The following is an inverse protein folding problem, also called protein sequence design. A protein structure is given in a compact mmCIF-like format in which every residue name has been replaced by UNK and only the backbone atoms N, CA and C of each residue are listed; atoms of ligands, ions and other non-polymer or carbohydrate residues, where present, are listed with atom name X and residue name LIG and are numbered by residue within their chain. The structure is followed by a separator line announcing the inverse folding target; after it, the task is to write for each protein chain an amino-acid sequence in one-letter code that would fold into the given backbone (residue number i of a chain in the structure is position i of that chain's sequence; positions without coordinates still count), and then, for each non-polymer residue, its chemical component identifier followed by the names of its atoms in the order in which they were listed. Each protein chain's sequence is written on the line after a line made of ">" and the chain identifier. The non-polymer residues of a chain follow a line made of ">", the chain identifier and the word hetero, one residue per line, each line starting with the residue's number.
data_IF_401164934769
#
_entry.id   IF_401164934769
#
_cell.length_a   1.000
_cell.length_b   1.000
_cell.length_c   1.000
_cell.angle_alpha   90.00
_cell.angle_beta   90.00
_cell.angle_gamma   90.00
#
_symmetry.space_group_name_H-M   'P 1'
#
loop_
_entity.id
_entity.type
_entity.pdbx_description
1 polymer ?
#
# COMPACT_ATOMS: atom_id res chain seq x y z
N UNK A 1 -5.37 20.41 20.03
CA UNK A 1 -5.01 21.60 19.26
C UNK A 1 -5.39 22.96 20.55
N UNK A 2 -6.51 23.45 20.43
CA UNK A 2 -7.41 23.92 21.18
C UNK A 2 -6.22 23.99 23.14
N UNK A 3 -6.70 23.14 23.54
CA UNK A 3 -6.31 22.74 24.59
C UNK A 3 -4.79 23.08 25.09
N UNK A 4 -4.11 22.50 24.09
CA UNK A 4 -2.48 23.47 24.07
C UNK A 4 -1.83 24.99 23.79
N UNK A 5 -3.25 25.39 22.77
CA UNK A 5 -3.07 26.82 22.89
C UNK A 5 -3.92 27.33 24.03
N UNK A 6 -4.28 27.34 24.89
CA UNK A 6 -5.09 27.72 25.95
C UNK A 6 -3.50 27.15 26.81
N UNK A 7 -2.92 26.14 27.01
CA UNK A 7 -1.97 26.20 28.13
C UNK A 7 -0.81 27.16 27.87
N UNK A 8 -0.40 27.66 26.62
CA UNK A 8 0.05 28.53 25.98
C UNK A 8 0.03 30.02 26.23
N UNK A 9 -1.35 30.24 26.06
CA UNK A 9 -1.97 31.53 26.59
C UNK A 9 -1.35 31.75 28.17
N UNK A 10 -1.78 30.71 28.98
CA UNK A 10 -1.46 30.92 30.01
C UNK A 10 -0.57 31.56 30.64
N UNK A 11 1.09 30.81 30.19
CA UNK A 11 2.26 31.21 29.31
C UNK A 11 2.45 32.61 29.12
N UNK A 12 2.02 32.61 28.41
CA UNK A 12 2.52 34.14 27.56
C UNK A 12 0.85 35.15 27.55
N UNK A 13 0.45 35.36 28.86
CA UNK A 13 -0.46 36.17 29.22
C UNK A 13 0.39 37.74 29.38
N UNK A 14 1.86 37.45 29.42
CA UNK A 14 2.64 38.94 29.80
C UNK A 14 2.91 39.10 28.37
N UNK A 15 2.89 38.99 27.01
CA UNK A 15 2.67 39.44 25.88
C UNK A 15 1.75 39.99 25.39
N UNK A 16 1.36 41.18 25.08
CA UNK A 16 0.19 41.89 24.32
C UNK A 16 0.09 41.42 23.12
N UNK A 17 0.48 41.37 22.52
CA UNK A 17 0.41 40.94 21.12
C UNK A 17 -0.19 39.43 20.64
N UNK A 18 0.19 38.53 21.49
CA UNK A 18 -0.27 36.91 21.90
C UNK A 18 -1.65 36.97 22.66
N UNK A 19 -1.78 38.19 23.23
CA UNK A 19 -3.47 37.89 23.40
C UNK A 19 -4.29 38.41 22.85
N UNK A 20 -4.02 39.54 21.72
CA UNK A 20 -4.57 39.49 20.69
C UNK A 20 -5.19 38.65 19.52
N UNK A 21 -3.59 37.71 19.17
CA UNK A 21 -3.69 36.61 18.36
C UNK A 21 -4.51 35.25 18.98
N UNK A 22 -4.38 35.43 20.19
CA UNK A 22 -5.30 34.52 20.94
C UNK A 22 -6.73 34.14 20.65
N UNK A 23 -6.93 35.35 21.08
CA UNK A 23 -8.53 35.86 21.50
C UNK A 23 -9.19 35.89 19.91
N UNK A 24 -8.34 36.30 19.13
CA UNK A 24 -9.04 36.32 17.68
C UNK A 24 -9.37 34.45 17.30
N UNK A 25 -8.69 34.09 17.55
CA UNK A 25 -8.19 32.52 17.09
C UNK A 25 -7.45 32.45 16.14
N UNK A 26 -6.96 33.33 15.59
CA UNK A 26 -6.29 33.59 13.86
C UNK A 26 -5.00 32.81 13.82
N UNK A 27 -4.25 32.54 15.45
CA UNK A 27 -3.25 31.71 15.37
C UNK A 27 -3.48 30.36 14.87
N UNK A 28 -4.41 29.72 16.03
CA UNK A 28 -5.00 28.79 15.85
C UNK A 28 -5.24 28.10 14.32
N UNK A 29 -6.23 29.16 13.62
CA UNK A 29 -6.76 28.93 12.26
C UNK A 29 -5.29 29.02 11.04
N UNK A 30 -4.47 29.77 11.55
CA UNK A 30 -3.29 29.87 10.48
C UNK A 30 -2.30 28.32 10.86
N UNK A 31 -2.12 28.05 12.06
CA UNK A 31 -2.24 26.48 12.31
C UNK A 31 -2.23 25.54 11.64
N UNK A 32 -3.41 25.24 11.57
CA UNK A 32 -4.17 24.53 10.97
C UNK A 32 -4.39 24.28 9.74
N UNK A 33 -4.17 25.40 9.47
CA UNK A 33 -4.00 25.27 7.62
C UNK A 33 -2.69 24.94 6.92
N UNK A 34 -1.70 25.43 7.83
CA UNK A 34 -0.36 25.17 7.98
C UNK A 34 -0.04 23.66 7.88
N UNK A 35 -0.93 23.20 9.14
CA UNK A 35 -0.76 21.45 9.37
C UNK A 35 -1.67 20.72 8.07
N UNK A 36 -2.72 21.18 7.63
CA UNK A 36 -3.66 20.59 6.79
C UNK A 36 -2.94 21.05 5.46
N UNK A 37 -2.36 22.03 5.07
CA UNK A 37 -1.37 22.00 3.66
C UNK A 37 -0.25 21.02 3.65
N UNK A 38 0.28 21.27 4.65
CA UNK A 38 0.93 20.13 4.36
C UNK A 38 1.07 18.87 4.71
N UNK A 39 0.07 18.22 5.25
CA UNK A 39 -0.88 17.27 5.11
C UNK A 39 -0.55 16.55 3.82
N UNK A 40 -1.72 17.16 3.18
CA UNK A 40 -1.80 17.57 1.64
C UNK A 40 -1.19 17.27 0.66
N UNK A 41 0.44 18.28 0.90
CA UNK A 41 1.73 18.13 0.33
C UNK A 41 1.96 16.94 0.33
N UNK A 42 2.35 16.42 1.50
CA UNK A 42 2.72 14.81 1.54
C UNK A 42 2.03 13.76 0.91
N UNK A 43 0.51 13.87 1.42
CA UNK A 43 0.14 12.93 0.54
C UNK A 43 0.05 12.29 -0.49
N UNK A 44 0.63 14.08 -1.39
CA UNK A 44 0.65 13.83 -3.40
C UNK A 44 2.15 13.96 -3.62
N UNK A 45 3.05 13.97 -2.69
CA UNK A 45 3.93 13.82 -2.89
C UNK A 45 4.60 12.18 -2.63
N UNK A 46 5.05 11.52 -4.24
CA UNK A 46 5.12 10.31 -3.56
C UNK A 46 6.73 10.22 -3.84
N UNK A 47 7.44 8.99 -2.84
CA UNK A 47 8.56 9.05 -2.68
C UNK A 47 9.42 7.83 -2.95
N UNK A 48 10.23 7.25 -3.58
CA UNK A 48 10.76 5.97 -3.55
C UNK A 48 11.73 6.30 -2.52
N UNK A 49 11.39 5.11 -2.03
CA UNK A 49 12.58 4.58 -0.93
C UNK A 49 13.58 3.02 -1.09
N UNK A 50 15.10 2.87 -1.38
CA UNK A 50 15.69 2.06 -1.64
C UNK A 50 16.33 1.56 -0.74
N UNK A 51 15.96 -0.05 -0.21
CA UNK A 51 16.75 -0.50 0.57
C UNK A 51 17.43 -2.00 0.13
N UNK A 52 18.73 -1.77 0.55
CA UNK A 52 20.28 -2.93 -0.26
C UNK A 52 19.89 -3.88 1.40
N UNK A 53 19.58 -5.22 0.78
CA UNK A 53 19.47 -6.74 1.32
C UNK A 53 20.52 -7.52 0.48
N UNK A 54 21.49 -7.78 1.55
CA UNK A 54 22.25 -8.79 1.26
C UNK A 54 21.91 -10.26 1.63
N UNK A 55 22.24 -10.74 0.29
CA UNK A 55 21.89 -12.56 0.84
C UNK A 55 22.65 -13.36 0.23
N UNK A 56 23.53 -14.26 0.63
CA UNK A 56 24.34 -15.46 -0.33
C UNK A 56 23.80 -16.62 -1.39
N UNK A 57 22.17 -16.37 -0.89
CA UNK A 57 21.46 -17.04 -1.29
C UNK A 57 20.86 -17.06 -2.27
N UNK A 58 20.82 -15.56 -3.07
CA UNK A 58 20.32 -15.20 -3.83
C UNK A 58 21.31 -14.00 -4.99
N UNK A 59 21.43 -14.24 -6.22
CA UNK A 59 22.02 -13.57 -7.08
C UNK A 59 21.20 -12.08 -6.90
N UNK A 60 21.41 -10.88 -7.24
CA UNK A 60 21.14 -9.59 -7.54
C UNK A 60 19.80 -9.49 -7.74
N UNK A 61 18.69 -9.69 -7.14
CA UNK A 61 17.29 -9.18 -7.65
C UNK A 61 16.70 -7.48 -7.21
N UNK A 62 16.28 -7.28 -8.41
CA UNK A 62 15.62 -6.10 -8.05
C UNK A 62 13.76 -6.05 -8.02
N UNK A 63 13.64 -6.11 -6.32
CA UNK A 63 11.98 -5.76 -6.20
C UNK A 63 11.55 -4.73 -6.19
N UNK A 64 10.10 -4.53 -6.84
CA UNK A 64 9.52 -2.86 -6.74
C UNK A 64 8.18 -2.86 -5.93
N UNK A 65 8.24 -2.77 -4.85
CA UNK A 65 7.17 -2.91 -3.59
C UNK A 65 6.13 -1.84 -4.16
N UNK A 66 5.14 -1.67 -4.11
CA UNK A 66 3.86 -0.76 -4.09
C UNK A 66 2.38 -1.01 -2.91
N UNK A 67 2.22 -0.52 -1.80
CA UNK A 67 1.16 -0.69 -0.81
C UNK A 67 0.60 0.84 -0.83
N UNK A 68 -0.21 0.49 0.20
CA UNK A 68 -1.46 1.63 0.19
C UNK A 68 -1.59 2.42 -0.22
N UNK A 69 -1.79 2.46 -1.76
CA UNK A 69 -2.42 3.50 -2.89
C UNK A 69 -3.72 4.22 -2.47
N UNK A 70 -4.47 3.39 -2.34
CA UNK A 70 -5.93 4.01 -1.57
C UNK A 70 -6.30 4.75 -2.77
N UNK A 71 -6.72 4.11 -4.05
CA UNK A 71 -6.53 4.68 -5.53
C UNK A 71 -7.99 5.71 -5.36
N UNK A 72 -7.86 6.68 -6.13
CA UNK A 72 -8.71 7.84 -5.69
C UNK A 72 -9.21 9.16 -4.39
N UNK A 73 -8.54 8.29 -3.22
CA UNK A 73 -8.30 9.28 -2.50
C UNK A 73 -6.73 9.49 -1.94
N UNK A 74 -5.92 9.00 -2.39
CA UNK A 74 -4.56 9.68 -2.43
C UNK A 74 -3.94 10.30 -3.86
N UNK A 75 -4.44 9.24 -4.96
CA UNK A 75 -3.61 9.22 -6.03
C UNK A 75 -4.98 8.96 -6.96
N UNK A 76 -5.14 10.11 -8.43
CA UNK A 76 -5.78 9.65 -9.22
C UNK A 76 -5.26 8.47 -10.15
N UNK A 77 -5.99 7.85 -11.36
CA UNK A 77 -5.09 7.19 -12.20
C UNK A 77 -4.49 7.66 -13.36
N UNK A 78 -4.67 8.74 -13.50
CA UNK A 78 -3.71 9.38 -14.09
C UNK A 78 -2.07 10.02 -13.75
N UNK A 79 -2.74 10.11 -12.21
CA UNK A 79 -1.07 10.13 -11.83
C UNK A 79 -0.41 8.87 -11.27
N UNK A 80 -1.10 8.03 -11.29
CA UNK A 80 -0.64 6.25 -11.10
C UNK A 80 0.10 6.17 -12.36
N UNK A 81 -0.77 6.28 -14.14
CA UNK A 81 0.04 6.01 -14.72
C UNK A 81 1.04 6.73 -14.67
N UNK A 82 1.10 7.44 -14.29
CA UNK A 82 2.92 8.53 -14.63
C UNK A 82 3.53 7.77 -14.01
N UNK A 83 3.44 7.36 -12.87
CA UNK A 83 4.38 6.70 -11.21
C UNK A 83 4.73 5.08 -11.93
N UNK A 84 3.92 4.55 -12.95
CA UNK A 84 3.72 3.15 -13.42
C UNK A 84 4.56 3.22 -14.55
N UNK A 85 4.83 4.74 -15.27
CA UNK A 85 5.86 4.65 -16.51
C UNK A 85 7.23 5.15 -15.80
N UNK A 86 7.72 6.00 -14.84
CA UNK A 86 8.14 6.00 -13.97
C UNK A 86 8.96 4.88 -13.55
N UNK A 87 8.47 3.90 -12.57
CA UNK A 87 8.67 3.02 -12.34
C UNK A 87 9.37 1.42 -13.09
N UNK A 88 8.30 1.49 -14.31
CA UNK A 88 9.02 0.64 -15.60
C UNK A 88 10.40 1.26 -16.01
N UNK A 89 10.73 2.25 -15.57
CA UNK A 89 12.31 2.46 -15.96
C UNK A 89 13.31 2.03 -15.09
N UNK A 90 13.00 1.79 -14.11
CA UNK A 90 13.86 1.28 -12.96
C UNK A 90 14.21 -0.47 -13.10
N UNK A 91 13.30 -0.75 -14.09
CA UNK A 91 13.93 -2.06 -14.76
C UNK A 91 13.84 -3.49 -13.45
N UNK A 92 12.72 -3.33 -12.64
CA UNK A 92 12.77 -4.17 -11.85
C UNK A 92 12.77 -5.87 -12.12
N UNK A 93 13.32 -6.59 -11.22
CA UNK A 93 12.84 -8.11 -12.07
C UNK A 93 11.54 -8.39 -11.38
N UNK A 94 10.79 -8.31 -10.32
CA UNK A 94 10.01 -8.33 -9.73
C UNK A 94 8.93 -7.14 -9.40
N UNK A 95 7.89 -7.43 -9.14
CA UNK A 95 6.57 -6.52 -9.08
C UNK A 95 5.39 -6.85 -8.08
N UNK A 96 5.68 -6.69 -6.36
CA UNK A 96 5.00 -7.34 -5.58
C UNK A 96 4.18 -5.96 -5.02
N UNK A 97 2.54 -6.29 -4.96
CA UNK A 97 1.62 -5.36 -4.60
C UNK A 97 0.98 -5.67 -3.57
N UNK A 98 1.24 -5.23 -2.39
CA UNK A 98 1.41 -5.71 -0.59
C UNK A 98 -0.03 -5.19 -0.19
N UNK A 99 -1.29 -4.72 -1.02
CA UNK A 99 -2.81 -4.77 -0.10
C UNK A 99 -2.59 -3.48 -0.23
N UNK A 100 -3.73 -2.33 -0.42
CA UNK A 100 -4.67 -1.25 0.19
C UNK A 100 -4.72 -0.51 -1.05
N UNK A 101 -4.16 -1.15 -1.95
CA UNK A 101 -4.56 -0.68 -3.31
C UNK A 101 -5.62 0.07 -3.62
N UNK A 102 -6.61 -0.52 -3.47
CA UNK A 102 -8.42 -0.18 -3.49
C UNK A 102 -8.81 0.40 -1.88
N UNK A 103 -9.54 1.20 -2.00
CA UNK A 103 -10.86 1.00 -0.70
C UNK A 103 -12.06 1.18 -1.27
N UNK A 104 -13.00 1.24 -0.10
CA UNK A 104 -14.08 1.62 -0.28
C UNK A 104 -14.95 2.55 -1.00
N UNK A 105 -14.25 3.45 -1.26
CA UNK A 105 -14.27 5.12 -1.98
C UNK A 105 -13.51 5.14 -3.33
N UNK A 106 -13.14 4.01 -3.85
CA UNK A 106 -12.46 3.86 -5.25
C UNK A 106 -13.62 3.26 -5.99
N UNK A 107 -13.88 4.16 -6.82
CA UNK A 107 -15.20 4.20 -8.12
C UNK A 107 -14.46 3.05 -8.88
N UNK A 108 -15.68 1.88 -9.24
CA UNK A 108 -15.39 1.10 -10.60
C UNK A 108 -14.34 1.00 -11.65
N UNK A 109 -14.45 2.09 -12.40
CA UNK A 109 -13.86 2.77 -13.28
C UNK A 109 -12.43 2.65 -13.16
N UNK A 110 -11.93 3.36 -11.84
CA UNK A 110 -11.08 3.92 -11.50
C UNK A 110 -10.20 2.50 -10.95
N UNK A 111 -11.04 1.38 -10.26
CA UNK A 111 -10.07 0.12 -9.90
C UNK A 111 -9.66 -0.42 -11.57
N UNK A 112 -10.43 -0.79 -12.06
CA UNK A 112 -10.76 -1.35 -13.45
C UNK A 112 -9.30 -0.37 -14.32
N UNK A 113 -9.13 0.51 -14.29
CA UNK A 113 -8.06 1.69 -14.97
C UNK A 113 -6.45 1.86 -14.24
N UNK A 114 -6.84 1.65 -12.67
CA UNK A 114 -5.48 1.58 -12.10
C UNK A 114 -4.88 0.11 -12.41
N UNK A 115 -6.23 -0.86 -12.32
CA UNK A 115 -5.27 -2.00 -12.48
C UNK A 115 -4.44 -2.37 -13.80
N UNK A 116 -5.10 -1.91 -14.74
CA UNK A 116 -3.99 -1.54 -16.20
C UNK A 116 -2.84 -0.96 -16.09
N UNK A 117 -2.89 0.43 -15.45
CA UNK A 117 -1.91 1.01 -15.07
C UNK A 117 -0.51 -0.42 -14.23
N UNK A 118 -1.07 -0.02 -13.23
CA UNK A 118 -0.37 -1.27 -12.39
C UNK A 118 0.65 -2.64 -13.36
N UNK A 119 -0.54 -3.13 -14.23
CA UNK A 119 -0.17 -4.14 -14.83
C UNK A 119 0.35 -3.69 -16.13
N UNK A 120 1.16 -2.39 -16.30
CA UNK A 120 1.98 -1.93 -17.21
C UNK A 120 3.69 -1.85 -16.48
N UNK A 121 3.54 -1.86 -15.38
CA UNK A 121 4.84 -1.92 -15.09
C UNK A 121 6.07 -2.88 -15.94
N UNK A 122 6.98 -2.34 -16.03
CA UNK A 122 8.13 -3.19 -17.06
C UNK A 122 8.77 -4.02 -15.94
N UNK A 123 8.65 -5.69 -15.89
CA UNK A 123 9.47 -6.64 -15.28
C UNK A 123 9.52 -7.67 -16.02
N UNK A 124 10.52 -8.68 -15.46
CA UNK A 124 10.70 -9.51 -15.64
C UNK A 124 9.93 -11.13 -15.28
N UNK A 125 9.85 -10.99 -14.49
CA UNK A 125 9.02 -11.82 -13.43
C UNK A 125 8.14 -12.33 -12.99
N UNK A 126 7.36 -10.84 -13.32
CA UNK A 126 5.60 -10.80 -13.57
C UNK A 126 5.31 -9.49 -12.44
N UNK A 127 3.99 -9.65 -11.99
CA UNK A 127 3.73 -8.89 -10.84
C UNK A 127 2.74 -9.51 -10.13
N UNK A 128 2.38 -9.73 -8.69
CA UNK A 128 2.03 -10.42 -7.85
C UNK A 128 1.44 -9.17 -6.44
N UNK A 129 0.18 -9.62 -5.44
CA UNK A 129 -0.65 -8.98 -5.05
C UNK A 129 -0.78 -9.56 -4.41
N UNK A 130 -0.94 -9.43 -3.44
CA UNK A 130 -2.05 -9.78 -2.00
C UNK A 130 -2.87 -8.40 -1.26
N UNK A 131 -3.85 -9.22 -0.84
CA UNK A 131 -4.64 -8.36 0.14
C UNK A 131 -4.60 -7.24 1.08
N UNK A 132 -4.82 -6.45 1.34
CA UNK A 132 -4.82 -5.65 2.86
C UNK A 132 -6.68 -5.84 3.33
N UNK A 133 -6.26 -5.06 4.46
CA UNK A 133 -7.60 -4.92 4.86
C UNK A 133 -8.74 -3.94 4.14
N UNK A 134 -8.28 -2.93 3.44
CA UNK A 134 -9.55 -2.10 2.80
C UNK A 134 -9.76 -2.65 1.48
N UNK A 135 -8.46 -3.89 0.82
CA UNK A 135 -9.14 -4.15 -0.78
C UNK A 135 -9.59 -5.80 -0.13
N UNK A 136 -9.67 -6.56 1.40
CA UNK A 136 -10.24 -7.88 1.00
C UNK A 136 -11.33 -7.96 1.58
N UNK A 137 -12.35 -6.62 1.47
CA UNK A 137 -13.65 -6.82 2.30
C UNK A 137 -13.91 -7.02 3.68
N UNK A 138 -13.11 -6.63 4.68
CA UNK A 138 -12.77 -6.55 5.65
C UNK A 138 -13.91 -5.28 6.37
N UNK A 139 -13.47 -3.83 5.43
CA UNK A 139 -14.37 -3.27 5.78
C UNK A 139 -15.57 -2.90 4.78
N UNK A 140 -16.71 -2.21 5.10
CA UNK A 140 -18.06 -2.08 4.31
C UNK A 140 -17.73 -2.05 3.05
N UNK A 141 -17.58 -2.86 2.22
CA UNK A 141 -18.18 -2.66 0.63
C UNK A 141 -19.36 -2.61 0.55
N UNK A 142 -20.50 -2.25 1.77
CA UNK A 142 -21.43 -2.60 1.36
C UNK A 142 -22.23 -1.23 0.18
N UNK A 143 -21.47 -0.42 0.18
CA UNK A 143 -21.80 1.38 -0.27
C UNK A 143 -20.95 1.17 -2.10
N UNK A 144 -19.85 -0.07 -1.90
CA UNK A 144 -19.21 0.09 -2.98
C UNK A 144 -19.61 -0.87 -4.34
N UNK A 145 -19.30 -0.33 -5.52
CA UNK A 145 -19.64 -0.64 -6.81
C UNK A 145 -19.50 -2.04 -6.85
N UNK A 146 -17.85 -2.60 -6.75
CA UNK A 146 -17.03 -3.90 -6.56
C UNK A 146 -16.91 -4.38 -5.09
N UNK A 147 -16.66 -5.70 -4.82
CA UNK A 147 -16.15 -6.29 -3.73
C UNK A 147 -14.68 -7.14 -4.08
N UNK A 148 -14.29 -7.61 -3.23
CA UNK A 148 -13.21 -8.67 -3.50
C UNK A 148 -12.51 -9.68 -4.82
N UNK A 149 -13.47 -10.09 -4.92
CA UNK A 149 -13.71 -11.05 -6.33
C UNK A 149 -13.52 -10.34 -7.51
N UNK A 150 -14.24 -9.20 -7.89
CA UNK A 150 -14.22 -8.51 -8.93
C UNK A 150 -12.81 -7.36 -8.86
N UNK A 151 -11.74 -7.15 -7.66
CA UNK A 151 -11.10 -6.97 -7.93
C UNK A 151 -9.89 -8.01 -8.42
N UNK A 152 -10.22 -9.41 -8.02
CA UNK A 152 -9.27 -10.40 -8.36
C UNK A 152 -9.67 -10.45 -9.57
N UNK A 153 -10.58 -10.64 -10.36
CA UNK A 153 -11.18 -11.09 -11.22
C UNK A 153 -10.43 -9.59 -12.47
N UNK A 154 -10.27 -8.52 -12.28
CA UNK A 154 -9.93 -7.64 -12.69
C UNK A 154 -8.28 -7.75 -12.59
N UNK A 155 -7.65 -7.94 -11.57
CA UNK A 155 -6.47 -8.12 -11.52
C UNK A 155 -6.00 -9.24 -12.36
N UNK A 156 -5.96 -10.44 -12.09
CA UNK A 156 -6.19 -11.56 -13.16
C UNK A 156 -5.92 -11.43 -14.42
N UNK A 157 -7.34 -10.67 -15.16
CA UNK A 157 -7.45 -10.14 -16.43
C UNK A 157 -6.38 -9.46 -16.99
N UNK A 158 -5.80 -8.61 -15.98
CA UNK A 158 -4.64 -7.62 -16.47
C UNK A 158 -2.79 -8.54 -16.66
N UNK A 159 -3.11 -9.70 -16.00
CA UNK A 159 -1.95 -10.74 -16.04
C UNK A 159 -1.60 -10.45 -14.82
N UNK A 160 -1.56 -9.87 -13.53
CA UNK A 160 -1.29 -9.82 -12.05
C UNK A 160 -1.88 -11.02 -11.24
N UNK A 161 -0.67 -11.67 -10.46
CA UNK A 161 -1.25 -12.80 -9.43
C UNK A 161 -1.29 -12.56 -8.62
N UNK A 162 -2.75 -13.63 -8.22
CA UNK A 162 -3.16 -12.90 -6.92
C UNK A 162 -2.74 -13.75 -6.10
N UNK A 163 -2.34 -13.51 -4.79
CA UNK A 163 -2.17 -14.90 -4.16
C UNK A 163 -2.97 -14.46 -2.60
N UNK A 164 -3.24 -15.21 -1.75
CA UNK A 164 -4.31 -15.80 -1.02
C UNK A 164 -4.19 -17.24 0.31
N UNK A 165 -2.98 -17.04 0.67
CA UNK A 165 -2.65 -18.55 1.37
C UNK A 165 -2.27 -19.03 0.20
N UNK A 166 -1.19 -18.81 -0.96
CA UNK A 166 -0.60 -19.67 -1.71
C UNK A 166 0.71 -18.90 -2.24
N UNK A 167 1.47 -19.54 -2.94
CA UNK A 167 3.14 -19.96 -2.73
C UNK A 167 3.44 -20.43 -4.50
N UNK A 168 3.72 -19.43 -5.27
CA UNK A 168 4.52 -19.14 -6.47
C UNK A 168 5.63 -19.48 -6.55
N UNK A 169 6.70 -20.71 -7.00
CA UNK A 169 7.98 -20.77 -7.03
C UNK A 169 8.46 -20.42 -8.30
N UNK A 170 8.94 -19.30 -8.09
CA UNK A 170 10.32 -18.97 -9.29
C UNK A 170 11.31 -19.41 -9.28
N UNK A 171 12.29 -19.32 -10.59
CA UNK A 171 13.68 -20.13 -10.70
C UNK A 171 14.48 -20.32 -9.55
N UNK A 172 14.50 -18.79 -8.81
CA UNK A 172 15.28 -18.31 -7.79
C UNK A 172 14.52 -18.08 -6.45
N UNK A 173 13.68 -17.82 -6.36
CA UNK A 173 12.49 -17.49 -5.22
C UNK A 173 11.63 -18.07 -5.17
N UNK A 174 10.94 -18.16 -3.78
CA UNK A 174 9.60 -18.35 -3.59
C UNK A 174 8.64 -17.09 -2.79
N UNK A 175 7.59 -16.70 -3.90
CA UNK A 175 6.87 -15.94 -3.39
C UNK A 175 5.60 -16.49 -2.37
N UNK A 176 5.59 -15.92 -1.04
CA UNK A 176 4.46 -16.39 -0.63
C UNK A 176 3.37 -15.23 -0.38
N UNK A 177 2.25 -15.59 -1.03
CA UNK A 177 1.45 -14.48 -0.58
C UNK A 177 0.31 -14.88 0.27
N UNK A 178 0.38 -14.34 1.44
CA UNK A 178 -0.61 -15.13 2.99
C UNK A 178 -1.82 -14.06 2.67
N UNK A 179 -2.91 -14.92 2.86
CA UNK A 179 -4.27 -13.84 3.74
C UNK A 179 -3.94 -12.76 4.21
N UNK A 180 -4.71 -11.34 4.71
CA UNK A 180 -4.51 -10.72 5.71
C UNK A 180 -5.37 -11.27 6.53
N UNK A 181 -5.13 -11.00 7.82
CA UNK A 181 -5.42 -10.96 9.16
C UNK A 181 -6.55 -10.77 9.36
N UNK A 182 -7.08 -9.50 9.35
CA UNK A 182 -8.38 -9.31 9.11
C UNK A 182 -9.66 -9.73 8.39
N UNK A 183 -9.06 -10.55 7.74
CA UNK A 183 -10.42 -11.23 7.08
C UNK A 183 -11.29 -11.95 7.44
N UNK A 184 -12.70 -11.51 7.69
CA UNK A 184 -13.18 -11.82 8.24
C UNK A 184 -14.37 -13.42 7.87
N UNK A 185 -13.45 -14.03 7.01
CA UNK A 185 -14.22 -15.43 5.90
C UNK A 185 -14.07 -16.47 7.27
N UNK A 186 -14.98 -17.55 6.88
CA UNK A 186 -15.16 -19.29 7.13
C UNK A 186 -13.80 -19.56 7.20
N UNK A 187 -12.55 -19.23 6.20
CA UNK A 187 -11.69 -20.12 6.04
C UNK A 187 -10.11 -19.47 7.13
N UNK A 188 -9.95 -19.91 8.09
CA UNK A 188 -8.69 -19.22 8.90
C UNK A 188 -7.67 -19.09 8.23
N UNK A 189 -6.81 -18.60 7.84
CA UNK A 189 -5.67 -17.80 7.74
C UNK A 189 -4.08 -18.81 7.79
N UNK A 190 -3.61 -19.59 6.69
CA UNK A 190 -2.86 -20.65 6.60
C UNK A 190 -1.62 -19.53 8.12
N UNK A 191 -1.22 -20.69 8.66
CA UNK A 191 0.13 -20.59 9.03
C UNK A 191 1.64 -20.54 8.35
N UNK A 192 2.49 -19.27 8.70
CA UNK A 192 3.84 -20.02 7.73
C UNK A 192 4.30 -21.03 7.58
N UNK A 193 4.42 -21.96 8.48
CA UNK A 193 4.45 -22.83 8.43
C UNK A 193 3.88 -23.84 7.28
N UNK A 194 2.38 -24.19 7.36
CA UNK A 194 1.89 -24.53 6.19
C UNK A 194 2.29 -23.97 5.39
N UNK A 195 2.14 -22.37 4.71
CA UNK A 195 2.48 -22.14 3.33
C UNK A 195 4.37 -22.35 2.89
N UNK A 196 4.96 -22.77 4.23
CA UNK A 196 6.22 -23.40 3.68
C UNK A 196 6.15 -24.54 3.37
N UNK A 197 5.25 -25.60 3.82
CA UNK A 197 4.91 -26.46 3.62
C UNK A 197 4.41 -26.79 1.68
N UNK A 198 3.96 -25.58 1.15
CA UNK A 198 3.21 -25.67 -0.46
C UNK A 198 4.68 -25.74 -1.13
N UNK A 199 5.78 -24.98 -0.86
CA UNK A 199 7.19 -25.00 -1.40
C UNK A 199 7.72 -25.93 -1.75
N UNK A 200 7.84 -26.21 -3.23
CA UNK A 200 8.40 -27.75 -3.07
C UNK A 200 9.62 -27.84 -3.09
N UNK A 201 9.56 -29.41 -2.83
CA UNK A 201 10.95 -30.04 -1.83
C UNK A 201 12.01 -29.67 -2.40
N UNK A 202 12.04 -29.87 -4.06
CA UNK A 202 13.01 -29.27 -5.01
C UNK A 202 13.45 -27.49 -4.78
N UNK A 203 12.84 -27.09 -4.24
CA UNK A 203 12.46 -25.35 -4.19
C UNK A 203 13.17 -24.85 -2.72
N UNK A 204 13.01 -26.23 -1.97
CA UNK A 204 13.18 -25.86 -0.76
C UNK A 204 14.45 -25.30 -0.59
N UNK A 205 14.99 -24.21 0.73
CA UNK A 205 16.35 -23.83 0.90
C UNK A 205 17.06 -24.65 2.29
N UNK A 206 17.94 -25.93 2.28
CA UNK A 206 18.42 -26.78 3.68
C UNK A 206 18.19 -26.14 4.76
N UNK A 207 18.11 -24.83 4.79
CA UNK A 207 18.03 -23.97 6.36
C UNK A 207 17.01 -23.91 6.96
N UNK A 208 16.22 -24.53 6.37
CA UNK A 208 15.03 -24.49 7.64
C UNK A 208 14.55 -25.73 8.79
N UNK A 209 15.76 -26.94 9.15
CA UNK A 209 15.81 -27.61 10.20
C UNK A 209 16.43 -27.30 11.29
N UNK A 210 16.31 -26.02 12.32
CA UNK A 210 16.66 -25.76 13.29
C UNK A 210 15.73 -24.86 14.38
#
# INVERSE_FOLDING_TARGET
>A
VMLLFELLNLGLKRFPIYRISFTTGILGIVVTALFLGYGYYNIKHVVATTYDLKSDKVEDLKILEIADLHMSTSLSVTELQKYCDEMSQLNADLVVLTGDIFDENTPLDDMVNASKALASINNQQGIYYVYGNHDNGSHAFSDSEFGPEDVRATLEKNGIVVLEDAVVSLDNINIIGRKDASFWGTNPRLSTSQLLEMIPENKRSEEHTS
#
